data_IF_120608828097
#
_entry.id   IF_120608828097
#
_cell.length_a   1.000
_cell.length_b   1.000
_cell.length_c   1.000
_cell.angle_alpha   90.00
_cell.angle_beta   90.00
_cell.angle_gamma   90.00
#
_symmetry.space_group_name_H-M   'P 1'
#
loop_
_entity.id
_entity.type
_entity.pdbx_description
1 polymer ?
#
# COMPACT_ATOMS: atom_id res chain seq x y z
N UNK A 1 13.67 -2.50 -7.05
CA UNK A 1 13.05 -3.82 -7.80
C UNK A 1 11.58 -3.63 -7.24
N UNK A 2 11.05 -3.84 -8.77
CA UNK A 2 9.58 -4.27 -8.27
C UNK A 2 9.12 -5.68 -7.87
N UNK A 3 8.14 -5.81 -7.07
CA UNK A 3 7.64 -7.15 -6.46
C UNK A 3 5.96 -7.13 -6.98
N UNK A 4 5.67 -8.34 -7.22
CA UNK A 4 4.24 -8.88 -7.79
C UNK A 4 3.19 -8.73 -6.82
N UNK A 5 2.08 -8.69 -7.12
CA UNK A 5 0.85 -8.97 -6.08
C UNK A 5 0.41 -10.36 -7.45
N UNK A 6 0.03 -11.43 -6.14
CA UNK A 6 -0.43 -12.69 -7.44
C UNK A 6 -1.59 -12.39 -7.71
N UNK A 7 -1.38 -12.71 -9.53
CA UNK A 7 -2.29 -12.04 -10.03
C UNK A 7 -2.72 -10.50 -10.31
N UNK A 8 -2.30 -9.45 -10.48
CA UNK A 8 -2.24 -8.42 -9.88
C UNK A 8 -1.17 -7.52 -10.79
N UNK A 9 -0.60 -5.79 -10.11
CA UNK A 9 -0.32 -5.06 -10.04
C UNK A 9 1.01 -5.54 -9.89
N UNK A 10 2.72 -5.11 -10.27
CA UNK A 10 3.94 -4.80 -9.60
C UNK A 10 3.49 -3.29 -8.43
N UNK A 11 4.49 -3.43 -8.03
CA UNK A 11 4.67 -2.21 -6.89
C UNK A 11 6.25 -2.46 -6.32
N UNK A 12 6.79 -1.27 -6.46
CA UNK A 12 8.17 -0.24 -5.55
C UNK A 12 7.87 -0.10 -4.55
N UNK A 13 8.46 0.08 -3.25
CA UNK A 13 8.94 0.29 -2.37
C UNK A 13 9.78 1.17 -2.10
N UNK A 14 10.02 2.33 -1.25
CA UNK A 14 11.23 3.17 -0.40
C UNK A 14 10.52 3.44 0.90
N UNK A 15 12.07 3.77 1.33
CA UNK A 15 11.62 3.96 2.54
C UNK A 15 13.25 4.81 3.13
N UNK A 16 12.47 6.20 3.86
CA UNK A 16 13.27 7.04 4.63
C UNK A 16 13.27 6.81 5.87
N UNK A 17 14.72 7.39 6.61
CA UNK A 17 14.94 6.77 7.89
C UNK A 17 15.54 8.34 8.57
N UNK A 18 14.91 8.48 10.11
CA UNK A 18 15.46 9.12 10.57
C UNK A 18 17.01 8.94 10.90
N UNK A 19 17.89 9.63 12.06
CA UNK A 19 19.40 10.01 12.10
C UNK A 19 19.43 8.30 12.84
N UNK A 20 18.72 7.48 13.53
CA UNK A 20 18.86 6.23 14.35
C UNK A 20 18.28 5.58 13.42
N UNK A 21 18.06 5.32 11.93
CA UNK A 21 17.40 4.52 11.34
C UNK A 21 16.07 3.81 11.13
N UNK A 22 15.49 4.86 12.08
CA UNK A 22 13.71 4.71 12.09
C UNK A 22 12.96 4.87 11.24
N UNK A 23 12.16 3.84 9.94
CA UNK A 23 11.48 4.83 8.98
C UNK A 23 10.86 5.49 9.41
N UNK A 24 10.80 6.40 9.01
CA UNK A 24 10.08 7.66 9.07
C UNK A 24 8.75 7.91 7.91
N UNK A 25 9.08 7.60 6.82
CA UNK A 25 8.07 7.40 5.36
C UNK A 25 7.99 6.29 4.63
N UNK A 26 7.21 5.54 4.23
CA UNK A 26 7.29 4.69 3.56
C UNK A 26 6.77 4.96 2.06
N UNK A 27 7.02 5.02 0.98
CA UNK A 27 6.57 5.27 -0.50
C UNK A 27 6.39 3.58 -1.70
N UNK A 28 5.12 3.14 -1.57
CA UNK A 28 4.56 2.54 -2.40
C UNK A 28 3.98 3.22 -3.77
N UNK A 29 4.93 2.79 -4.77
CA UNK A 29 4.92 3.10 -6.25
C UNK A 29 3.78 1.72 -6.53
N UNK A 30 2.43 1.58 -7.34
CA UNK A 30 1.97 0.88 -7.95
C UNK A 30 1.78 1.20 -9.30
N UNK A 31 2.32 0.32 -10.32
CA UNK A 31 2.69 -0.20 -11.75
C UNK A 31 1.43 0.02 -12.63
N UNK A 32 0.90 0.80 -13.67
CA UNK A 32 -0.44 -0.01 -14.47
C UNK A 32 -1.16 0.44 -13.34
N UNK A 33 -1.59 1.38 -12.06
CA UNK A 33 -2.86 1.34 -11.49
C UNK A 33 -2.88 3.02 -11.58
N UNK A 34 -4.23 3.36 -12.22
CA UNK A 34 -4.85 4.36 -12.31
C UNK A 34 -4.91 5.17 -10.97
N UNK A 35 -5.78 6.05 -10.76
CA UNK A 35 -5.99 6.66 -9.58
C UNK A 35 -7.12 5.98 -8.94
N UNK A 36 -6.93 5.04 -8.10
CA UNK A 36 -7.52 4.14 -7.49
C UNK A 36 -6.94 3.62 -6.10
N UNK A 37 -7.30 3.44 -4.70
CA UNK A 37 -7.35 2.84 -3.48
C UNK A 37 -6.85 1.44 -3.59
N UNK A 38 -5.41 0.94 -3.29
CA UNK A 38 -4.60 -0.07 -3.81
C UNK A 38 -4.97 -0.96 -2.65
N UNK A 39 -6.25 -2.02 -3.42
CA UNK A 39 -5.54 -3.43 -2.15
C UNK A 39 -7.08 -3.30 -1.47
N UNK A 40 -8.01 -2.96 -2.18
CA UNK A 40 -9.23 -2.71 -1.12
C UNK A 40 -10.43 -3.91 -1.91
N UNK A 41 -11.67 -4.04 -1.57
CA UNK A 41 -12.84 -5.12 -2.13
C UNK A 41 -13.12 -5.11 -3.61
N UNK A 42 -13.07 -6.28 -4.15
CA UNK A 42 -14.02 -6.85 -5.24
C UNK A 42 -15.11 -5.71 -5.49
N UNK A 43 -15.51 -5.63 -6.59
CA UNK A 43 -16.71 -4.68 -7.25
C UNK A 43 -17.59 -5.61 -6.15
N UNK A 44 -18.45 -4.89 -5.65
CA UNK A 44 -20.41 -4.79 -5.05
C UNK A 44 -21.05 -4.20 -6.21
N UNK A 45 -22.11 -4.95 -6.49
CA UNK A 45 -23.03 -4.54 -7.92
C UNK A 45 -23.38 -3.39 -7.77
N UNK A 46 -23.30 -2.60 -6.83
CA UNK A 46 -24.19 -1.40 -6.57
C UNK A 46 -22.72 -0.07 -7.04
N UNK A 47 -21.36 -0.31 -7.44
CA UNK A 47 -20.77 0.56 -7.66
C UNK A 47 -19.88 1.24 -6.33
N UNK A 48 -19.87 0.75 -4.99
CA UNK A 48 -19.15 1.86 -4.01
C UNK A 48 -18.30 1.34 -4.06
N UNK A 49 -17.48 0.44 -5.11
CA UNK A 49 -16.19 0.48 -4.96
C UNK A 49 -15.86 0.63 -6.21
N UNK A 50 -15.81 1.68 -7.57
CA UNK A 50 -14.83 2.27 -8.21
C UNK A 50 -13.95 2.85 -8.22
N UNK A 51 -13.84 3.54 -6.74
CA UNK A 51 -12.24 3.68 -5.97
C UNK A 51 -11.37 3.19 -5.41
N UNK A 52 -11.91 1.69 -5.64
CA UNK A 52 -11.13 0.74 -5.50
C UNK A 52 -10.26 -0.31 -6.63
N UNK A 53 -9.13 -0.98 -6.17
CA UNK A 53 -8.68 -1.80 -7.06
C UNK A 53 -7.55 -2.90 -6.18
N UNK A 54 -8.49 -4.08 -6.40
CA UNK A 54 -8.37 -4.93 -5.44
C UNK A 54 -6.94 -5.74 -6.18
N UNK A 55 -6.19 -5.52 -6.98
CA UNK A 55 -4.95 -6.11 -7.97
C UNK A 55 -3.86 -5.75 -7.38
N UNK A 56 -4.18 -4.32 -6.76
CA UNK A 56 -2.67 -3.61 -5.94
C UNK A 56 -2.53 -4.03 -4.23
N UNK A 57 -1.17 -3.85 -4.33
CA UNK A 57 -0.87 -4.68 -2.58
C UNK A 57 -2.16 -3.76 -2.08
N UNK A 58 -2.28 -4.56 -1.13
CA UNK A 58 -3.32 -3.97 0.52
C UNK A 58 -2.82 -2.65 1.21
N UNK A 59 -3.05 -1.57 0.62
CA UNK A 59 -2.42 -0.50 1.27
C UNK A 59 -2.80 -0.26 2.80
N UNK A 60 -3.94 -0.91 3.33
CA UNK A 60 -4.62 -1.02 4.79
C UNK A 60 -3.36 -1.91 5.33
N UNK A 61 -3.27 -2.77 5.06
CA UNK A 61 -1.97 -4.32 5.63
C UNK A 61 -0.84 -3.26 5.98
N UNK A 62 -0.33 -2.69 4.77
CA UNK A 62 0.84 -1.89 4.22
C UNK A 62 1.13 -1.01 5.26
N UNK A 63 0.19 0.07 5.59
CA UNK A 63 -0.06 1.08 6.85
C UNK A 63 -0.29 0.63 8.04
N UNK A 64 -0.98 -0.67 8.17
CA UNK A 64 -1.40 -0.74 9.79
C UNK A 64 -0.17 -1.60 10.18
N UNK A 65 0.75 -2.18 9.05
CA UNK A 65 1.80 -2.69 9.58
C UNK A 65 3.10 -1.43 9.86
N UNK A 66 3.11 -0.96 9.06
CA UNK A 66 4.26 0.72 9.50
C UNK A 66 3.93 1.15 10.47
N UNK A 67 2.89 1.43 10.97
CA UNK A 67 2.48 1.73 12.69
C UNK A 67 2.41 0.97 13.77
N UNK A 68 2.43 -0.55 13.72
CA UNK A 68 2.32 -1.71 14.64
C UNK A 68 3.96 -1.58 14.73
N UNK A 69 4.99 -1.52 13.72
CA UNK A 69 6.50 -1.35 13.78
C UNK A 69 7.17 -0.11 14.13
N UNK A 70 6.21 0.90 13.87
CA UNK A 70 6.95 1.76 14.51
C UNK A 70 6.09 2.93 15.50
N UNK A 71 5.90 2.47 16.63
CA UNK A 71 4.80 2.98 17.88
C UNK A 71 5.41 4.01 17.61
N UNK A 72 4.53 5.31 18.31
CA UNK A 72 4.80 6.27 18.97
C UNK A 72 4.95 6.32 20.55
N UNK A 73 5.64 6.70 20.86
CA UNK A 73 5.66 6.63 22.53
C UNK A 73 4.68 8.15 22.76
N UNK A 74 4.03 7.27 24.16
CA UNK A 74 3.01 8.36 24.66
C UNK A 74 3.46 9.45 25.61
#
# INVERSE_FOLDING_TARGET
MQAPVPDGYTYSAASWNDINGKPVVQLYRIYGMNHRWSGGASPLADGADIYTDPRGPSFTDITYKFFLDNPMSA
#
